data_IF_537572523674
#
_entry.id   IF_537572523674
#
_cell.length_a   1.000
_cell.length_b   1.000
_cell.length_c   1.000
_cell.angle_alpha   90.00
_cell.angle_beta   90.00
_cell.angle_gamma   90.00
#
_symmetry.space_group_name_H-M   'P 1'
#
loop_
_entity.id
_entity.type
_entity.pdbx_description
1 polymer ?
#
# COMPACT_ATOMS: atom_id res chain seq x y z
N UNK A 1 14.97 9.27 7.24
CA UNK A 1 13.80 8.55 6.04
C UNK A 1 13.69 7.28 5.75
N UNK A 2 12.67 6.42 6.10
CA UNK A 2 12.89 5.07 5.93
C UNK A 2 12.40 4.71 4.40
N UNK A 3 12.64 3.59 3.64
CA UNK A 3 12.17 3.45 2.38
C UNK A 3 12.17 2.00 2.04
N UNK A 4 11.09 1.79 1.58
CA UNK A 4 10.60 0.09 1.04
C UNK A 4 9.42 0.07 -0.13
N UNK A 5 9.61 -1.18 -0.37
CA UNK A 5 8.99 -1.44 -1.20
C UNK A 5 7.71 -2.24 -1.03
N UNK A 6 6.18 -1.85 -1.59
CA UNK A 6 5.39 -2.90 -1.33
C UNK A 6 5.38 -4.16 -1.98
N UNK A 7 5.91 -4.57 -2.91
CA UNK A 7 6.23 -6.24 -3.66
C UNK A 7 7.51 -6.53 -3.47
N UNK A 8 8.17 -6.01 -2.16
CA UNK A 8 9.31 -6.34 -1.22
C UNK A 8 9.45 -7.57 -0.57
N UNK A 9 9.36 -8.64 -1.06
CA UNK A 9 9.45 -9.92 -1.04
C UNK A 9 10.51 -10.41 -0.05
N UNK A 10 11.40 -9.88 0.23
CA UNK A 10 12.56 -9.37 1.44
C UNK A 10 12.63 -9.30 2.57
N UNK A 11 12.30 -7.87 2.49
CA UNK A 11 12.38 -7.31 3.80
C UNK A 11 10.95 -5.76 4.09
N UNK A 12 9.79 -6.32 3.42
CA UNK A 12 8.90 -5.63 3.42
C UNK A 12 8.43 -5.28 5.20
N UNK A 13 8.83 -6.11 5.89
CA UNK A 13 8.34 -6.34 7.39
C UNK A 13 9.41 -5.28 7.89
N UNK A 14 10.99 -5.23 7.93
CA UNK A 14 12.03 -4.59 8.21
C UNK A 14 11.89 -3.15 8.30
N UNK A 15 11.15 -3.00 6.59
CA UNK A 15 10.90 -1.16 6.62
C UNK A 15 10.30 -0.66 6.79
N UNK A 16 8.72 -1.51 7.23
CA UNK A 16 7.39 -1.07 8.10
C UNK A 16 7.97 -0.97 9.82
N UNK A 17 7.87 -1.74 10.10
CA UNK A 17 8.71 -1.57 11.86
C UNK A 17 9.71 -1.28 11.84
N UNK A 18 10.67 -0.76 10.88
CA UNK A 18 11.58 0.46 11.41
C UNK A 18 11.46 2.06 11.57
N UNK A 19 10.64 2.51 11.01
CA UNK A 19 9.64 3.35 10.95
C UNK A 19 8.58 3.71 11.85
N UNK A 20 8.08 2.39 12.28
CA UNK A 20 7.02 2.78 13.42
C UNK A 20 7.72 2.60 14.45
N UNK A 21 9.06 1.54 14.70
CA UNK A 21 9.89 1.56 16.02
C UNK A 21 10.60 3.32 16.27
N UNK A 22 10.77 3.92 14.87
CA UNK A 22 11.25 5.15 15.22
C UNK A 22 10.44 6.18 15.63
N UNK A 23 9.03 6.44 15.03
CA UNK A 23 7.79 7.09 15.40
C UNK A 23 7.38 7.06 16.70
N UNK A 24 7.61 5.48 17.57
CA UNK A 24 7.20 5.08 19.01
C UNK A 24 8.22 5.65 19.91
N UNK A 25 9.59 5.71 19.61
CA UNK A 25 10.50 5.88 20.39
C UNK A 25 11.36 7.66 20.32
N UNK A 26 11.05 7.81 19.11
CA UNK A 26 11.82 9.30 18.79
C UNK A 26 11.47 10.09 18.40
N UNK A 27 10.14 10.44 19.33
CA UNK A 27 9.34 11.43 19.06
C UNK A 27 9.79 12.83 18.48
N UNK A 28 11.04 13.16 18.71
CA UNK A 28 12.10 14.35 17.99
C UNK A 28 12.53 14.59 16.94
N UNK A 29 12.82 13.19 16.06
CA UNK A 29 13.71 13.02 14.95
C UNK A 29 12.12 13.07 14.27
N UNK A 30 12.65 13.74 12.47
CA UNK A 30 12.22 13.52 11.72
C UNK A 30 12.26 12.40 11.14
N UNK A 31 11.26 11.62 10.75
CA UNK A 31 10.95 10.23 9.86
C UNK A 31 10.50 10.31 8.72
N UNK A 32 10.63 10.71 7.64
CA UNK A 32 9.82 10.33 6.37
C UNK A 32 10.15 9.04 5.73
N UNK A 33 8.62 8.20 5.77
CA UNK A 33 8.01 7.09 5.36
C UNK A 33 8.10 7.49 3.67
N UNK A 34 8.94 6.11 2.79
CA UNK A 34 8.35 5.89 1.54
C UNK A 34 8.42 4.79 0.43
N UNK A 35 7.40 4.38 0.59
CA UNK A 35 6.64 3.20 0.18
C UNK A 35 6.17 3.15 -1.60
N UNK A 36 7.05 2.91 -2.44
CA UNK A 36 7.02 2.81 -3.97
C UNK A 36 6.40 0.94 -4.20
N UNK A 37 6.22 1.22 -5.57
CA UNK A 37 5.22 -0.12 -5.77
C UNK A 37 6.33 -1.15 -6.44
N UNK A 38 7.74 -1.40 -5.87
CA UNK A 38 8.91 -1.97 -5.83
C UNK A 38 8.97 -3.33 -5.51
N UNK A 39 10.14 -4.45 -5.72
CA UNK A 39 10.48 -5.24 -5.33
C UNK A 39 11.37 -4.94 -4.43
N UNK A 40 12.25 -5.73 -3.78
CA UNK A 40 13.67 -5.78 -2.99
C UNK A 40 14.60 -4.80 -3.98
N UNK A 41 14.82 -3.58 -3.18
CA UNK A 41 15.89 -2.86 -3.46
C UNK A 41 15.66 -2.24 -5.26
N UNK A 42 14.13 -2.18 -5.77
CA UNK A 42 13.74 -1.40 -6.76
C UNK A 42 13.84 -0.05 -7.03
N UNK A 43 13.85 0.48 -5.97
CA UNK A 43 13.61 2.06 -5.92
C UNK A 43 15.00 2.58 -6.51
N UNK A 44 16.46 1.85 -6.27
CA UNK A 44 17.44 2.12 -6.45
C UNK A 44 17.71 1.74 -8.18
N UNK A 45 17.05 0.97 -8.56
CA UNK A 45 17.50 0.05 -10.10
C UNK A 45 16.42 0.17 -11.05
N UNK A 46 16.88 0.82 -12.21
CA UNK A 46 15.97 1.23 -13.53
C UNK A 46 14.96 2.04 -12.95
N UNK A 47 13.69 2.03 -13.96
CA UNK A 47 12.49 3.31 -13.62
C UNK A 47 11.51 2.99 -12.84
N UNK A 48 10.92 1.60 -12.39
CA UNK A 48 10.17 1.21 -11.73
C UNK A 48 9.05 1.40 -12.12
N UNK A 49 9.03 0.95 -13.51
CA UNK A 49 7.62 1.24 -14.03
C UNK A 49 6.70 0.43 -14.45
N UNK A 50 7.02 -0.79 -13.66
CA UNK A 50 6.02 -2.17 -13.63
C UNK A 50 6.65 -3.07 -12.95
N UNK A 51 5.67 -3.55 -12.33
CA UNK A 51 6.19 -5.36 -11.65
C UNK A 51 5.51 -6.18 -11.84
N UNK A 52 5.97 -6.82 -12.42
CA UNK A 52 5.68 -8.65 -13.29
C UNK A 52 4.77 -7.98 -14.73
N UNK A 53 3.48 -8.20 -14.62
CA UNK A 53 2.58 -7.57 -15.87
C UNK A 53 1.99 -6.27 -15.50
N UNK A 54 2.30 -5.86 -14.53
CA UNK A 54 1.44 -4.70 -14.01
C UNK A 54 2.85 -3.36 -14.35
N UNK A 55 1.78 -2.54 -15.14
CA UNK A 55 2.09 -1.39 -15.56
C UNK A 55 2.22 -0.12 -14.62
N UNK A 56 2.45 0.66 -13.90
CA UNK A 56 2.54 1.73 -13.39
C UNK A 56 2.00 3.12 -14.03
N UNK A 57 2.56 3.09 -15.75
CA UNK A 57 2.14 4.18 -16.16
C UNK A 57 3.07 5.38 -15.72
N UNK A 58 4.33 5.20 -14.70
CA UNK A 58 4.79 6.44 -14.25
C UNK A 58 6.29 5.65 -13.87
N UNK A 59 7.35 6.53 -14.38
CA UNK A 59 8.96 6.26 -13.94
C UNK A 59 8.75 6.31 -12.11
N UNK A 60 8.49 5.16 -11.70
CA UNK A 60 8.39 5.94 -9.89
C UNK A 60 9.44 5.78 -9.53
N UNK A 61 10.83 4.85 -9.51
CA UNK A 61 12.19 5.35 -8.81
C UNK A 61 12.77 6.01 -9.21
N UNK A 62 12.84 6.63 -10.49
CA UNK A 62 13.41 7.94 -11.30
C UNK A 62 12.47 9.12 -10.28
N UNK A 63 11.54 9.04 -10.26
CA UNK A 63 10.65 10.31 -9.58
C UNK A 63 10.88 10.15 -7.61
N UNK A 64 11.69 8.88 -7.64
CA UNK A 64 11.90 9.00 -5.95
C UNK A 64 13.52 9.54 -6.10
N UNK A 65 14.11 8.76 -6.72
CA UNK A 65 15.69 9.19 -6.53
C UNK A 65 15.91 10.63 -7.03
N UNK A 66 15.04 11.39 -7.78
CA UNK A 66 15.21 12.82 -8.26
C UNK A 66 14.16 13.54 -7.63
N UNK A 67 12.99 13.16 -6.94
CA UNK A 67 12.00 14.45 -6.73
C UNK A 67 11.96 14.10 -5.25
N UNK A 68 12.42 12.85 -4.88
CA UNK A 68 12.53 12.61 -3.26
C UNK A 68 13.65 12.40 -2.08
N UNK A 69 14.44 11.48 -2.53
CA UNK A 69 15.97 11.27 -2.22
C UNK A 69 17.04 12.71 -2.11
N UNK A 70 16.95 12.63 -3.54
CA UNK A 70 17.94 14.04 -4.26
C UNK A 70 17.88 15.30 -3.20
N UNK A 71 16.39 15.56 -3.38
CA UNK A 71 16.19 16.81 -2.21
C UNK A 71 16.23 16.94 -1.15
N UNK A 72 16.02 15.03 -0.69
CA UNK A 72 16.43 14.74 0.94
C UNK A 72 18.08 15.07 1.63
N UNK A 73 18.55 14.21 0.62
CA UNK A 73 20.54 14.46 0.94
C UNK A 73 20.92 15.92 0.52
N UNK A 74 20.46 17.01 -0.34
CA UNK A 74 21.30 18.18 -0.59
C UNK A 74 20.85 18.49 0.93
N UNK A 75 19.43 18.67 1.11
CA UNK A 75 19.44 19.57 2.39
C UNK A 75 19.86 19.03 3.68
N UNK A 76 20.52 18.21 3.72
CA UNK A 76 21.16 17.18 4.90
C UNK A 76 22.35 16.82 4.68
N UNK A 77 22.73 17.47 3.93
CA UNK A 77 24.58 16.81 3.25
C UNK A 77 24.81 18.32 2.80
N UNK A 78 24.28 19.12 2.20
CA UNK A 78 25.00 20.65 1.53
C UNK A 78 24.40 21.64 1.82
N UNK A 79 23.33 21.58 2.98
CA UNK A 79 22.47 22.70 3.54
C UNK A 79 21.85 23.60 2.80
N UNK A 80 21.22 22.30 1.60
CA UNK A 80 20.58 23.34 0.08
C UNK A 80 19.02 22.92 -0.40
N UNK A 81 18.59 23.65 -0.41
CA UNK A 81 16.77 23.40 -0.57
C UNK A 81 15.95 23.39 0.40
N UNK A 82 14.88 24.16 0.21
CA UNK A 82 13.94 24.26 1.23
C UNK A 82 12.70 23.59 1.13
N UNK A 83 12.94 22.25 0.47
CA UNK A 83 11.67 21.40 0.37
C UNK A 83 11.56 20.42 1.64
N UNK A 84 10.85 20.63 2.76
CA UNK A 84 10.41 19.87 3.93
C UNK A 84 9.74 18.35 2.96
N UNK A 85 10.50 17.59 3.31
CA UNK A 85 9.67 16.24 3.22
C UNK A 85 8.22 15.81 4.66
N UNK A 86 7.14 15.29 3.51
CA UNK A 86 5.56 14.98 4.17
C UNK A 86 6.25 13.78 4.99
N UNK A 87 5.71 13.28 6.12
CA UNK A 87 5.75 12.41 7.20
C UNK A 87 5.70 10.88 6.29
N UNK A 88 5.13 10.83 5.15
CA UNK A 88 5.05 9.68 4.20
C UNK A 88 4.61 10.24 2.55
N UNK A 89 5.90 9.70 1.95
CA UNK A 89 5.33 9.49 0.21
C UNK A 89 5.04 7.79 0.13
N UNK A 90 3.83 7.83 -0.24
CA UNK A 90 3.39 6.52 -1.01
C UNK A 90 2.58 6.35 -2.36
N UNK A 91 3.13 5.76 -3.13
CA UNK A 91 2.60 5.21 -3.94
C UNK A 91 1.37 4.49 -4.28
N UNK A 92 0.15 4.90 -4.51
CA UNK A 92 -1.09 4.62 -4.82
C UNK A 92 -1.29 3.37 -6.03
N UNK A 93 -1.22 2.51 -5.74
CA UNK A 93 -1.56 1.04 -6.66
C UNK A 93 -3.11 1.19 -7.09
N UNK A 94 -3.86 1.45 -8.65
CA UNK A 94 -4.96 1.83 -9.14
C UNK A 94 -4.81 3.03 -9.04
N UNK A 95 -4.78 4.42 -8.88
CA UNK A 95 -4.90 5.61 -9.81
C UNK A 95 -3.38 6.06 -10.20
N UNK A 96 -2.04 5.27 -9.80
CA UNK A 96 -0.91 4.99 -10.22
C UNK A 96 -0.43 6.73 -10.19
N UNK A 97 -0.65 6.97 -8.72
CA UNK A 97 -0.31 8.28 -8.06
C UNK A 97 0.79 8.34 -6.78
N UNK A 98 1.90 9.04 -6.46
CA UNK A 98 2.57 9.62 -5.37
C UNK A 98 1.52 10.38 -4.64
N UNK A 99 1.06 10.13 -3.26
CA UNK A 99 0.33 10.88 -2.57
C UNK A 99 1.31 10.92 -1.24
N UNK A 100 1.08 12.31 -0.76
CA UNK A 100 1.82 13.25 0.11
C UNK A 100 0.87 12.83 1.50
N UNK A 101 1.54 12.16 2.42
CA UNK A 101 0.83 12.69 3.94
C UNK A 101 1.46 13.19 5.34
N UNK A 102 0.27 13.72 5.71
CA UNK A 102 1.25 14.91 6.62
C UNK A 102 1.17 13.50 8.16
N UNK A 103 0.65 12.49 8.13
CA UNK A 103 0.29 11.19 9.15
C UNK A 103 0.39 9.79 8.27
N UNK A 104 1.50 8.82 9.03
CA UNK A 104 0.97 7.68 8.91
C UNK A 104 1.17 6.48 9.84
N UNK A 105 -0.03 6.13 9.36
CA UNK A 105 -0.93 5.69 8.68
C UNK A 105 -2.00 7.16 8.46
N UNK A 106 -2.62 7.22 7.62
CA UNK A 106 -3.27 8.52 7.35
C UNK A 106 -4.33 8.40 8.41
N UNK A 107 -5.03 9.97 9.06
CA UNK A 107 -5.77 9.70 10.16
C UNK A 107 -7.13 9.95 10.12
N UNK A 108 -7.58 10.05 8.52
CA UNK A 108 -8.69 9.74 8.23
C UNK A 108 -8.95 8.36 7.76
N UNK A 109 -8.11 7.05 8.20
CA UNK A 109 -8.49 5.99 8.01
C UNK A 109 -9.07 5.00 8.93
N UNK A 110 -9.86 4.26 8.47
CA UNK A 110 -11.00 3.16 9.30
C UNK A 110 -10.69 2.51 8.94
N UNK A 111 -10.38 1.43 9.82
CA UNK A 111 -10.64 0.10 10.01
C UNK A 111 -11.50 -0.58 9.45
N UNK A 112 -12.32 -1.06 8.52
CA UNK A 112 -13.38 -2.12 8.45
C UNK A 112 -13.05 -3.56 8.35
N UNK A 113 -13.87 -4.58 8.70
CA UNK A 113 -13.86 -5.88 8.39
C UNK A 113 -14.31 -6.35 7.26
N UNK A 114 -13.82 -6.98 6.65
CA UNK A 114 -14.05 -7.68 5.01
C UNK A 114 -14.41 -8.94 5.67
N UNK A 115 -15.57 -9.76 5.41
CA UNK A 115 -15.94 -10.99 6.40
C UNK A 115 -15.80 -11.80 5.11
N UNK A 116 -15.65 -13.26 5.06
CA UNK A 116 -16.17 -14.63 4.61
C UNK A 116 -17.29 -14.81 4.50
N UNK A 117 -18.02 -15.10 3.39
CA UNK A 117 -19.29 -15.82 3.31
C UNK A 117 -19.17 -17.15 2.44
N UNK A 118 -20.19 -17.77 2.54
CA UNK A 118 -20.56 -18.91 1.78
C UNK A 118 -20.65 -18.47 0.51
N UNK A 119 -20.61 -19.77 -0.27
CA UNK A 119 -20.33 -19.42 -2.03
C UNK A 119 -19.28 -18.55 -2.30
N UNK A 120 -18.13 -18.38 -1.92
CA UNK A 120 -16.60 -17.46 -2.26
C UNK A 120 -17.61 -16.19 -2.48
N UNK A 121 -17.71 -15.63 -1.43
CA UNK A 121 -18.04 -14.21 -1.34
C UNK A 121 -17.77 -13.68 -0.29
N UNK A 122 -17.18 -11.56 -0.32
CA UNK A 122 -16.66 -11.31 0.46
C UNK A 122 -17.74 -9.77 0.87
N UNK A 123 -18.15 -9.92 2.03
CA UNK A 123 -18.90 -8.88 2.58
C UNK A 123 -18.65 -7.98 3.80
N UNK A 124 -18.88 -6.81 4.11
CA UNK A 124 -18.73 -6.06 5.03
C UNK A 124 -19.67 -6.53 6.62
N UNK A 125 -20.99 -6.86 6.26
CA UNK A 125 -21.43 -7.35 7.26
C UNK A 125 -20.95 -9.01 7.80
N UNK A 126 -21.26 -8.86 8.97
CA UNK A 126 -20.73 -10.28 9.40
C UNK A 126 -21.50 -11.59 9.04
N UNK A 127 -20.92 -12.42 8.80
CA UNK A 127 -21.70 -13.90 8.62
C UNK A 127 -22.74 -14.33 10.13
N UNK A 128 -24.16 -14.25 9.69
CA UNK A 128 -24.85 -15.05 10.61
C UNK A 128 -26.09 -14.06 11.43
N UNK A 129 -25.91 -13.09 10.68
CA UNK A 129 -27.12 -11.94 11.14
C UNK A 129 -28.08 -12.50 10.10
N UNK A 130 -29.27 -13.55 10.91
CA UNK A 130 -30.59 -14.06 10.25
C UNK A 130 -31.28 -12.44 9.98
N UNK A 131 -31.41 -12.15 9.00
CA UNK A 131 -32.94 -11.06 8.87
C UNK A 131 -34.23 -11.17 9.93
N UNK A 132 -34.91 -10.42 10.59
CA UNK A 132 -36.00 -10.95 11.28
C UNK A 132 -36.78 -10.52 10.04
N UNK A 133 -36.90 -10.86 9.29
CA UNK A 133 -37.75 -10.42 8.09
C UNK A 133 -38.39 -11.57 7.11
N UNK A 134 -39.40 -12.39 7.00
CA UNK A 134 -39.81 -13.17 6.36
C UNK A 134 -39.52 -13.74 4.63
N UNK A 135 -38.88 -15.03 4.80
CA UNK A 135 -38.64 -15.38 3.70
C UNK A 135 -40.11 -15.48 2.64
N UNK A 136 -39.37 -15.43 1.39
CA UNK A 136 -40.55 -15.59 -0.36
C UNK A 136 -39.25 -16.16 -1.20
N UNK A 137 -39.57 -17.75 -0.87
CA UNK A 137 -39.40 -18.40 -2.41
C UNK A 137 -38.58 -17.48 -3.64
N UNK A 138 -37.71 -18.19 -4.20
CA UNK A 138 -37.78 -19.71 -5.13
C UNK A 138 -37.35 -18.77 -6.72
N UNK A 139 -36.53 -19.32 -6.94
CA UNK A 139 -36.14 -20.23 -8.33
C UNK A 139 -35.13 -21.03 -8.40
N UNK A 140 -34.87 -22.36 -7.92
CA UNK A 140 -33.43 -23.28 -8.44
C UNK A 140 -33.93 -23.95 -10.01
N UNK A 141 -32.85 -23.85 -10.57
CA UNK A 141 -32.64 -24.29 -11.76
C UNK A 141 -31.36 -25.46 -11.79
N UNK A 142 -31.11 -26.32 -11.37
CA UNK A 142 -30.16 -27.57 -11.48
C UNK A 142 -30.16 -27.70 -13.19
N UNK A 143 -28.61 -27.84 -13.62
CA UNK A 143 -28.65 -28.62 -15.00
C UNK A 143 -27.11 -28.81 -14.56
N UNK A 144 -27.03 -30.79 -13.93
CA UNK A 144 -25.68 -31.35 -13.60
C UNK A 144 -25.19 -31.80 -14.87
N UNK A 145 -23.88 -31.35 -15.39
CA UNK A 145 -23.32 -32.74 -15.98
C UNK A 145 -21.89 -33.52 -15.41
N UNK A 146 -21.86 -34.43 -16.28
CA UNK A 146 -21.02 -36.05 -15.42
C UNK A 146 -19.76 -35.36 -15.92
N UNK A 147 -18.81 -35.25 -15.12
CA UNK A 147 -17.19 -35.69 -15.57
C UNK A 147 -17.48 -36.82 -16.03
N UNK A 148 -16.56 -37.21 -17.49
CA UNK A 148 -16.36 -38.38 -18.05
C UNK A 148 -14.63 -38.25 -18.75
N UNK A 149 -13.67 -39.04 -17.89
CA UNK A 149 -12.40 -39.26 -18.82
C UNK A 149 -11.40 -38.15 -18.45
#
# INVERSE_FOLDING_TARGET
MTVGGWFDAENLFGALETYKSIEARNSKTVNTLVMGPWRHGGWARGDGSFFGDIPFNAKTSVFYREKIEFPFFQRHLKGKGDTEHPEAWVFEMGTNQWRKYDKWPPARARSKSLYFHAGEQLAFEPPGERPTGRATTSTSAIRTSPFRT
#
